data_IF_041735251672
#
_entry.id   IF_041735251672
#
_cell.length_a   1.000
_cell.length_b   1.000
_cell.length_c   1.000
_cell.angle_alpha   90.00
_cell.angle_beta   90.00
_cell.angle_gamma   90.00
#
_symmetry.space_group_name_H-M   'P 1'
#
loop_
_entity.id
_entity.type
_entity.pdbx_description
1 polymer ?
#
# COMPACT_ATOMS: atom_id res chain seq x y z
N UNK A 1 21.16 18.19 -12.47
CA UNK A 1 20.81 17.09 -11.67
C UNK A 1 20.54 17.31 -10.55
N UNK A 2 19.77 17.08 -9.48
CA UNK A 2 19.76 17.50 -8.25
C UNK A 2 19.56 16.23 -7.61
N UNK A 3 20.17 16.37 -6.33
CA UNK A 3 20.33 15.51 -4.89
C UNK A 3 19.78 15.81 -3.63
N UNK A 4 18.89 14.78 -3.22
CA UNK A 4 17.96 14.79 -2.33
C UNK A 4 18.53 14.06 -1.41
N UNK A 5 18.21 13.91 -0.25
CA UNK A 5 18.33 13.14 0.88
C UNK A 5 16.87 12.21 0.73
N UNK A 6 17.22 10.87 1.23
CA UNK A 6 15.97 10.25 1.39
C UNK A 6 14.86 11.03 2.74
N UNK A 7 13.71 9.87 3.09
CA UNK A 7 12.40 10.47 3.60
C UNK A 7 11.40 9.56 3.88
N UNK A 8 10.86 9.21 5.14
CA UNK A 8 9.84 8.53 5.46
C UNK A 8 8.63 9.08 6.22
N UNK A 9 7.43 8.91 5.69
CA UNK A 9 6.06 9.58 6.48
C UNK A 9 5.12 8.84 6.59
N UNK A 10 4.49 8.74 7.71
CA UNK A 10 3.72 7.69 7.74
C UNK A 10 2.28 8.53 7.68
N UNK A 11 1.31 7.79 6.62
CA UNK A 11 0.29 8.82 6.00
C UNK A 11 -0.91 8.12 7.06
N UNK A 12 -1.55 9.17 7.86
CA UNK A 12 -2.95 8.75 8.65
C UNK A 12 -4.03 9.28 7.39
N UNK A 13 -4.98 7.47 7.34
CA UNK A 13 -5.89 7.43 6.61
C UNK A 13 -7.22 8.39 7.11
N UNK A 14 -7.80 9.30 6.27
CA UNK A 14 -9.00 10.08 6.42
C UNK A 14 -10.17 9.35 6.53
N UNK A 15 -10.17 8.64 5.29
CA UNK A 15 -11.67 7.79 4.33
C UNK A 15 -10.83 6.84 3.21
N UNK A 16 -11.23 6.08 3.33
CA UNK A 16 -10.45 5.07 1.92
C UNK A 16 -10.46 5.52 0.79
N UNK A 17 -11.61 6.53 0.22
CA UNK A 17 -11.44 6.87 -0.88
C UNK A 17 -10.23 8.16 -1.20
N UNK A 18 -9.91 8.59 -0.59
CA UNK A 18 -9.61 9.63 -0.17
C UNK A 18 -7.93 8.90 0.26
N UNK A 19 -7.62 8.44 1.11
CA UNK A 19 -6.62 7.66 1.45
C UNK A 19 -5.81 6.94 -0.06
N UNK A 20 -6.71 6.17 -0.88
CA UNK A 20 -6.17 5.31 -2.25
C UNK A 20 -6.15 6.98 -2.93
N UNK A 21 -6.93 7.49 -3.33
CA UNK A 21 -6.52 8.65 -3.96
C UNK A 21 -4.87 9.00 -3.78
N UNK A 22 -4.77 10.08 -2.59
CA UNK A 22 -3.26 9.97 -1.74
C UNK A 22 -1.97 9.54 -2.85
N UNK A 23 -2.66 7.75 -2.17
CA UNK A 23 -1.21 7.24 -2.36
C UNK A 23 -1.12 6.74 -4.58
N UNK A 24 -2.48 6.77 -4.82
CA UNK A 24 -1.99 6.71 -6.46
C UNK A 24 -1.69 7.87 -7.17
N UNK A 25 -2.43 9.20 -6.16
CA UNK A 25 -1.69 10.05 -7.20
C UNK A 25 0.03 10.45 -6.53
N UNK A 26 0.73 10.06 -5.86
CA UNK A 26 2.20 9.96 -5.50
C UNK A 26 2.78 9.19 -6.75
N UNK A 27 2.28 8.12 -6.76
CA UNK A 27 2.98 6.93 -7.93
C UNK A 27 2.40 7.95 -9.23
N UNK A 28 1.39 8.53 -10.04
CA UNK A 28 1.19 9.39 -10.86
C UNK A 28 1.91 10.47 -10.92
N UNK A 29 2.67 11.04 -9.68
CA UNK A 29 3.20 12.77 -9.81
C UNK A 29 2.24 13.63 -10.13
N UNK A 30 0.26 13.16 -9.20
CA UNK A 30 -0.37 13.99 -9.83
C UNK A 30 -0.76 14.64 -8.17
N UNK A 31 -0.53 14.31 -7.63
CA UNK A 31 -0.89 15.08 -6.08
C UNK A 31 -1.04 16.82 -6.12
N UNK A 32 -0.96 17.44 -7.49
CA UNK A 32 -1.71 18.78 -7.53
C UNK A 32 -3.19 19.11 -8.23
N UNK A 33 -3.67 17.26 -8.56
CA UNK A 33 -4.91 17.08 -8.94
C UNK A 33 -6.17 16.97 -7.71
N UNK A 34 -5.66 16.85 -6.54
CA UNK A 34 -5.86 16.45 -5.35
C UNK A 34 -7.27 17.73 -5.10
N UNK A 35 -8.29 17.54 -5.01
CA UNK A 35 -9.65 18.18 -4.76
C UNK A 35 -10.89 18.28 -4.24
N UNK A 36 -11.42 18.53 -3.68
CA UNK A 36 -12.92 18.08 -3.32
C UNK A 36 -13.63 17.46 -4.26
N UNK A 37 -13.91 16.14 -3.67
CA UNK A 37 -14.76 15.14 -4.34
C UNK A 37 -14.13 14.43 -6.07
N UNK A 38 -12.61 14.76 -6.03
CA UNK A 38 -11.38 14.48 -6.61
C UNK A 38 -11.45 12.75 -6.60
N UNK A 39 -11.56 12.57 -5.69
CA UNK A 39 -11.56 10.99 -5.13
C UNK A 39 -12.39 9.97 -5.52
N UNK A 40 -13.69 10.20 -5.71
CA UNK A 40 -14.51 9.53 -6.22
C UNK A 40 -13.97 9.63 -7.72
N UNK A 41 -14.14 10.13 -8.42
CA UNK A 41 -13.82 10.51 -9.78
C UNK A 41 -11.88 9.42 -10.27
N UNK A 42 -11.16 9.80 -9.14
CA UNK A 42 -10.13 9.12 -9.29
C UNK A 42 -10.36 7.36 -9.40
N UNK A 43 -11.15 7.23 -7.97
CA UNK A 43 -11.24 5.79 -7.97
C UNK A 43 -12.11 4.69 -8.99
N UNK A 44 -13.44 5.75 -9.60
CA UNK A 44 -13.82 4.81 -10.80
C UNK A 44 -12.67 4.91 -11.79
N UNK A 45 -11.80 5.79 -12.05
CA UNK A 45 -10.67 5.61 -13.50
C UNK A 45 -9.62 4.05 -12.97
N UNK A 46 -9.77 4.36 -11.79
CA UNK A 46 -8.85 2.89 -11.47
C UNK A 46 -9.51 1.51 -11.51
N UNK A 47 -10.87 1.74 -11.31
CA UNK A 47 -11.94 0.60 -11.31
C UNK A 47 -11.95 0.06 -13.08
N UNK A 48 -12.01 1.26 -13.86
CA UNK A 48 -12.41 1.22 -14.85
C UNK A 48 -11.45 0.89 -15.44
N UNK A 49 -10.01 1.49 -15.49
CA UNK A 49 -9.08 0.82 -16.10
C UNK A 49 -8.37 -0.39 -15.63
N UNK A 50 -9.07 -0.99 -14.63
CA UNK A 50 -8.57 -2.38 -14.08
C UNK A 50 -6.72 -1.98 -13.03
N UNK A 51 -6.72 -0.89 -12.85
CA UNK A 51 -5.73 -0.87 -11.77
C UNK A 51 -6.27 -1.35 -10.25
N UNK A 52 -6.39 -2.24 -10.12
CA UNK A 52 -7.28 -2.33 -8.75
C UNK A 52 -5.91 -2.95 -7.93
N UNK A 53 -4.66 -2.77 -8.07
CA UNK A 53 -3.44 -2.87 -7.20
C UNK A 53 -3.62 -1.35 -5.74
N UNK A 54 -3.85 -0.53 -6.44
CA UNK A 54 -4.29 0.36 -5.72
C UNK A 54 -5.25 0.32 -5.24
N UNK A 55 -6.21 -0.68 -4.66
CA UNK A 55 -7.26 -0.50 -3.67
C UNK A 55 -6.70 -1.46 -2.47
N UNK A 56 -5.64 -2.51 -2.71
CA UNK A 56 -5.41 -2.57 -1.23
C UNK A 56 -4.92 -2.27 -0.46
N UNK A 57 -4.54 -0.91 -0.73
CA UNK A 57 -3.71 0.10 0.42
C UNK A 57 -4.91 0.87 1.52
N UNK A 58 -5.57 0.66 1.66
CA UNK A 58 -6.82 0.65 2.58
C UNK A 58 -7.71 -0.62 3.20
N UNK A 59 -7.07 -1.05 4.81
CA UNK A 59 -7.75 -1.96 5.13
C UNK A 59 -8.89 -1.92 6.17
N UNK A 60 -10.05 -2.81 6.37
CA UNK A 60 -11.10 -3.05 6.62
C UNK A 60 -10.90 -4.18 7.91
N UNK A 61 -11.15 -3.30 9.42
CA UNK A 61 -10.95 -4.78 10.90
C UNK A 61 -12.60 -4.40 11.00
N UNK A 62 -12.99 -5.47 11.04
CA UNK A 62 -14.42 -5.80 11.44
C UNK A 62 -14.25 -7.04 12.60
N UNK A 63 -15.38 -6.58 13.65
CA UNK A 63 -16.07 -7.97 14.61
C UNK A 63 -17.41 -8.18 13.55
N UNK A 64 -16.79 -10.16 13.44
CA UNK A 64 -18.19 -10.06 13.26
C UNK A 64 -18.70 -11.45 13.88
N UNK A 65 -20.14 -11.87 13.85
CA UNK A 65 -20.58 -13.42 14.71
C UNK A 65 -20.05 -14.40 14.18
N UNK A 66 -19.92 -15.51 15.34
CA UNK A 66 -18.76 -16.91 14.89
C UNK A 66 -19.28 -17.27 13.73
N UNK A 67 -20.44 -17.27 13.27
CA UNK A 67 -20.85 -18.49 12.11
C UNK A 67 -20.19 -17.77 10.78
N UNK A 68 -20.01 -16.17 10.68
CA UNK A 68 -19.72 -15.48 9.77
C UNK A 68 -18.39 -15.73 9.85
N UNK A 69 -17.79 -15.86 10.53
CA UNK A 69 -16.25 -15.84 10.67
C UNK A 69 -15.89 -17.09 10.22
N UNK A 70 -16.39 -18.41 10.35
CA UNK A 70 -16.61 -19.62 10.05
C UNK A 70 -16.75 -19.93 8.43
N UNK A 71 -17.41 -19.37 8.37
CA UNK A 71 -17.96 -19.65 6.83
C UNK A 71 -16.90 -18.40 5.85
N UNK A 72 -16.29 -17.72 6.16
CA UNK A 72 -15.34 -16.88 5.23
C UNK A 72 -13.57 -17.90 6.03
N UNK A 73 -13.23 -17.95 6.93
CA UNK A 73 -12.28 -18.78 7.38
C UNK A 73 -12.19 -20.32 6.54
N UNK A 74 -13.36 -20.79 6.23
CA UNK A 74 -13.27 -22.38 5.56
C UNK A 74 -12.81 -21.85 4.09
N UNK A 75 -13.63 -20.49 3.62
CA UNK A 75 -13.10 -20.51 2.17
C UNK A 75 -12.06 -20.11 1.93
N UNK A 76 -11.15 -20.08 2.78
CA UNK A 76 -9.58 -19.38 2.88
C UNK A 76 -9.26 -18.53 1.75
N UNK A 77 -10.07 -17.15 1.95
CA UNK A 77 -9.99 -16.13 0.92
C UNK A 77 -8.17 -15.75 1.49
N UNK A 78 -7.63 -15.05 -0.10
CA UNK A 78 -6.37 -14.75 0.15
C UNK A 78 -6.64 -12.98 0.77
N UNK A 79 -5.80 -12.70 1.32
CA UNK A 79 -5.51 -11.08 2.18
C UNK A 79 -7.05 -11.03 2.85
N UNK A 80 -6.74 -11.65 3.75
CA UNK A 80 -7.79 -12.02 4.72
C UNK A 80 -7.13 -12.36 5.98
N UNK A 81 -6.97 -11.58 7.44
CA UNK A 81 -6.07 -12.42 8.47
C UNK A 81 -7.61 -12.46 9.35
N UNK A 82 -7.36 -13.38 10.25
CA UNK A 82 -8.83 -13.80 10.80
C UNK A 82 -8.23 -14.18 12.63
N UNK A 83 -8.78 -13.81 13.41
CA UNK A 83 -8.60 -14.10 14.70
C UNK A 83 -9.64 -14.33 15.46
N UNK A 84 -9.48 -15.40 16.41
CA UNK A 84 -10.72 -15.60 17.25
C UNK A 84 -10.50 -16.45 18.63
N UNK A 85 -11.56 -15.91 19.59
CA UNK A 85 -11.24 -16.78 20.85
C UNK A 85 -10.39 -17.98 20.76
N UNK A 86 -10.59 -18.77 20.36
CA UNK A 86 -9.93 -19.82 20.30
C UNK A 86 -8.40 -20.34 20.20
N UNK A 87 -7.74 -18.97 19.27
CA UNK A 87 -6.36 -18.87 19.03
C UNK A 87 -5.15 -19.09 19.63
N UNK A 88 -4.59 -20.38 20.06
CA UNK A 88 -3.56 -20.26 20.96
C UNK A 88 -2.44 -18.69 20.97
N UNK A 89 -2.34 -17.76 19.89
CA UNK A 89 -1.75 -17.38 19.48
C UNK A 89 -1.57 -15.78 19.76
N UNK A 90 -3.23 -15.35 20.09
CA UNK A 90 -3.70 -14.40 20.23
C UNK A 90 -4.70 -14.01 21.18
N UNK A 91 -4.44 -13.56 22.24
CA UNK A 91 -5.47 -13.36 23.25
C UNK A 91 -6.64 -12.08 22.77
N UNK A 92 -7.82 -12.68 22.59
CA UNK A 92 -9.02 -11.75 22.31
C UNK A 92 -10.31 -12.69 22.91
N UNK A 93 -11.12 -11.91 23.33
CA UNK A 93 -12.94 -12.75 23.16
C UNK A 93 -13.54 -12.20 22.27
N UNK A 94 -13.10 -12.08 21.01
CA UNK A 94 -13.83 -11.37 19.53
C UNK A 94 -13.36 -12.13 18.63
N UNK A 95 -14.59 -12.22 17.43
CA UNK A 95 -14.03 -12.78 15.75
C UNK A 95 -13.79 -11.58 15.15
N UNK A 96 -12.90 -11.83 14.83
CA UNK A 96 -11.73 -10.53 14.56
C UNK A 96 -11.71 -11.19 12.55
N UNK A 97 -12.12 -10.05 11.47
CA UNK A 97 -11.12 -10.38 10.59
C UNK A 97 -11.46 -8.71 9.94
N UNK A 98 -9.61 -8.63 9.15
CA UNK A 98 -9.34 -7.89 8.55
C UNK A 98 -9.33 -8.17 7.08
N UNK A 99 -9.03 -6.89 5.81
CA UNK A 99 -9.01 -7.22 4.75
C UNK A 99 -8.81 -6.14 3.63
N UNK A 100 -8.65 -5.97 2.91
CA UNK A 100 -8.39 -4.69 1.76
C UNK A 100 -9.75 -4.95 1.09
N UNK A 101 -10.11 -3.59 0.01
CA UNK A 101 -10.96 -3.79 -0.60
C UNK A 101 -11.06 -4.48 -1.85
N UNK A 102 -10.05 -4.36 -2.69
CA UNK A 102 -8.94 -5.63 -3.72
C UNK A 102 -9.64 -6.81 -3.07
N UNK A 103 -9.49 -7.65 -2.02
CA UNK A 103 -9.82 -8.77 -1.45
C UNK A 103 -10.94 -9.32 -1.77
N UNK A 104 -12.39 -8.36 -1.24
CA UNK A 104 -13.15 -8.37 -1.13
C UNK A 104 -14.07 -8.75 -2.92
N UNK A 105 -13.58 -7.82 -3.93
CA UNK A 105 -13.81 -7.75 -4.80
C UNK A 105 -13.17 -9.23 -5.35
N UNK A 106 -12.04 -9.56 -5.60
CA UNK A 106 -11.66 -10.53 -5.93
C UNK A 106 -12.08 -11.94 -5.73
N UNK A 107 -12.58 -11.89 -4.17
CA UNK A 107 -13.52 -12.57 -3.90
C UNK A 107 -15.19 -13.03 -4.11
N UNK A 108 -15.87 -11.89 -4.43
CA UNK A 108 -16.74 -11.99 -5.10
C UNK A 108 -16.96 -11.87 -6.29
N UNK A 109 -16.05 -11.31 -7.37
CA UNK A 109 -15.75 -11.78 -8.88
C UNK A 109 -15.58 -13.62 -8.86
N UNK A 110 -14.38 -13.88 -8.43
CA UNK A 110 -14.23 -14.95 -8.08
C UNK A 110 -14.94 -16.04 -7.69
N UNK A 111 -16.42 -16.32 -7.99
CA UNK A 111 -16.88 -17.50 -7.90
C UNK A 111 -16.30 -18.55 -7.90
N UNK A 112 -15.01 -18.64 -7.93
CA UNK A 112 -14.25 -19.92 -7.26
C UNK A 112 -13.20 -20.33 -6.86
N UNK A 113 -14.04 -20.39 -5.25
CA UNK A 113 -13.33 -21.20 -4.57
C UNK A 113 -13.25 -22.63 -5.04
N UNK A 114 -12.37 -23.08 -5.64
CA UNK A 114 -12.19 -24.19 -6.35
C UNK A 114 -12.51 -25.68 -5.67
N UNK A 115 -12.33 -25.13 -4.50
CA UNK A 115 -12.52 -26.00 -3.09
C UNK A 115 -13.74 -26.20 -2.46
N UNK A 116 -14.78 -25.47 -2.60
CA UNK A 116 -15.98 -25.17 -1.87
C UNK A 116 -17.27 -25.74 -3.03
N UNK A 117 -17.80 -26.50 -1.97
CA UNK A 117 -19.53 -26.99 -3.22
C UNK A 117 -20.21 -25.66 -3.36
N UNK A 118 -20.81 -25.22 -4.68
CA UNK A 118 -21.68 -24.70 -4.98
C UNK A 118 -23.11 -24.14 -3.72
N UNK A 119 -23.17 -24.65 -2.64
CA UNK A 119 -23.79 -24.01 -1.96
C UNK A 119 -23.09 -23.17 -0.81
N UNK A 120 -21.78 -23.85 -0.03
CA UNK A 120 -20.75 -23.05 0.15
C UNK A 120 -20.03 -21.77 -0.02
N UNK A 121 -20.23 -21.65 -1.63
CA UNK A 121 -19.53 -20.32 -2.79
C UNK A 121 -20.75 -19.68 -2.31
N UNK A 122 -22.42 -20.20 -2.37
CA UNK A 122 -23.73 -19.28 -2.43
C UNK A 122 -23.33 -18.67 -0.95
N UNK A 123 -23.39 -18.93 -0.15
CA UNK A 123 -22.83 -18.71 1.64
C UNK A 123 -21.98 -17.67 1.68
N UNK A 124 -21.03 -17.87 1.02
CA UNK A 124 -19.74 -16.95 0.89
C UNK A 124 -20.31 -15.73 0.50
N UNK A 125 -20.40 -16.04 -0.76
CA UNK A 125 -20.90 -14.76 -2.02
C UNK A 125 -22.25 -13.55 -1.10
N UNK A 126 -22.89 -14.14 -0.41
CA UNK A 126 -23.99 -13.30 0.38
C UNK A 126 -23.43 -12.55 1.23
N UNK A 127 -22.35 -13.19 2.25
CA UNK A 127 -21.79 -13.01 3.88
C UNK A 127 -20.89 -11.22 2.86
N UNK A 128 -19.81 -11.82 1.44
CA UNK A 128 -19.57 -10.61 1.02
C UNK A 128 -19.86 -9.58 0.63
N UNK A 129 -20.97 -9.91 0.14
CA UNK A 129 -22.00 -8.64 -0.19
C UNK A 129 -22.60 -7.77 0.66
N UNK A 130 -22.87 -8.51 1.70
CA UNK A 130 -22.77 -8.15 3.43
C UNK A 130 -21.91 -6.86 3.54
N UNK A 131 -21.03 -7.72 4.00
CA UNK A 131 -19.71 -6.70 4.36
C UNK A 131 -19.51 -5.39 3.95
N UNK A 132 -19.63 -5.72 1.86
CA UNK A 132 -19.38 -4.75 0.75
C UNK A 132 -20.63 -3.65 1.25
N UNK A 133 -21.44 -4.38 1.37
CA UNK A 133 -23.36 -3.32 1.67
C UNK A 133 -22.43 -2.78 2.96
N UNK A 134 -22.11 -3.02 3.75
CA UNK A 134 -21.70 -2.39 5.57
C UNK A 134 -20.95 -1.42 5.15
N UNK A 135 -19.84 -1.48 4.35
CA UNK A 135 -18.38 -0.94 4.36
C UNK A 135 -19.33 0.19 3.28
N UNK A 136 -19.82 0.45 2.05
CA UNK A 136 -20.81 1.75 1.46
C UNK A 136 -21.58 2.37 2.07
N UNK A 137 -21.93 1.70 3.11
CA UNK A 137 -23.55 2.70 3.77
C UNK A 137 -22.31 3.49 4.88
N UNK A 138 -21.55 2.25 6.29
CA UNK A 138 -20.76 3.09 6.73
C UNK A 138 -19.60 4.49 5.80
N UNK A 139 -19.00 4.15 4.61
CA UNK A 139 -17.65 4.87 4.45
C UNK A 139 -18.40 5.66 2.86
N UNK A 140 -19.39 5.45 2.33
CA UNK A 140 -20.41 5.77 1.13
C UNK A 140 -19.19 5.83 0.47
N UNK A 141 -19.06 4.64 -0.17
CA UNK A 141 -17.53 4.46 -1.03
C UNK A 141 -17.61 3.32 -1.97
N UNK A 142 -19.01 3.71 -2.89
CA UNK A 142 -19.45 2.56 -3.88
C UNK A 142 -18.55 2.40 -5.11
N UNK A 143 -17.86 3.31 -5.24
CA UNK A 143 -16.83 3.36 -6.43
C UNK A 143 -15.68 2.59 -6.29
N UNK A 144 -16.02 2.09 -5.06
CA UNK A 144 -14.37 1.23 -4.43
C UNK A 144 -14.46 -0.02 -4.64
N UNK A 145 -16.42 -0.45 -5.30
CA UNK A 145 -16.30 -1.71 -5.21
C UNK A 145 -17.69 -1.85 -7.34
N UNK A 146 -17.25 -0.31 -7.61
CA UNK A 146 -17.75 -0.74 -8.93
C UNK A 146 -19.37 -0.81 -8.94
N UNK A 147 -20.20 -0.50 -7.73
CA UNK A 147 -21.54 -0.37 -7.20
C UNK A 147 -22.12 1.07 -8.11
N UNK A 148 -23.19 1.29 -8.53
CA UNK A 148 -24.13 2.34 -8.69
C UNK A 148 -24.51 2.51 -7.79
N UNK A 149 -24.43 3.75 -7.07
CA UNK A 149 -25.24 4.15 -5.83
C UNK A 149 -26.64 4.32 -6.01
N UNK A 150 -27.56 4.49 -7.29
CA UNK A 150 -28.73 4.80 -7.58
C UNK A 150 -29.54 3.43 -7.31
N UNK A 151 -29.05 2.58 -7.83
CA UNK A 151 -29.34 0.88 -8.07
C UNK A 151 -29.13 0.42 -6.80
N UNK A 152 -28.57 0.84 -6.00
CA UNK A 152 -27.40 -0.32 -5.10
C UNK A 152 -28.62 -0.64 -3.80
N UNK A 153 -29.44 -1.53 -3.68
CA UNK A 153 -30.51 -1.76 -2.23
C UNK A 153 -30.35 -3.36 -1.90
N UNK A 154 -29.67 -2.74 -0.41
CA UNK A 154 -29.35 -4.52 0.13
C UNK A 154 -30.02 -4.13 1.77
N UNK A 155 -30.70 -5.72 1.61
CA UNK A 155 -30.57 -6.03 3.20
C UNK A 155 -29.76 -6.82 3.88
N UNK A 156 -29.55 -6.55 4.93
CA UNK A 156 -28.42 -7.21 6.23
C UNK A 156 -28.88 -8.13 6.50
N UNK A 157 -28.09 -9.38 6.47
CA UNK A 157 -28.35 -10.69 6.70
C UNK A 157 -27.26 -10.84 8.35
N UNK A 158 -26.41 -10.41 7.96
CA UNK A 158 -24.84 -10.73 9.27
C UNK A 158 -24.51 -9.38 10.02
N UNK A 159 -23.94 -9.67 10.97
CA UNK A 159 -24.08 -8.57 11.86
C UNK A 159 -22.39 -8.01 12.04
N UNK A 160 -22.28 -6.90 11.70
CA UNK A 160 -20.74 -6.54 11.60
C UNK A 160 -20.27 -4.80 12.20
N UNK A 161 -19.29 -5.22 12.90
CA UNK A 161 -19.39 -4.15 14.15
C UNK A 161 -17.72 -4.05 13.65
N UNK A 162 -17.64 -2.50 12.21
CA UNK A 162 -15.92 -1.76 12.23
C UNK A 162 -15.45 -1.62 13.55
N UNK A 163 -14.18 -2.00 13.25
CA UNK A 163 -13.31 -1.16 14.58
C UNK A 163 -12.15 -0.13 13.91
N UNK A 164 -11.66 0.59 14.30
CA UNK A 164 -10.97 2.04 13.57
C UNK A 164 -9.49 1.57 14.16
N UNK A 165 -9.08 1.48 12.43
CA UNK A 165 -7.51 1.25 12.61
C UNK A 165 -6.73 1.92 13.65
N UNK A 166 -7.39 2.15 15.63
CA UNK A 166 -6.60 2.66 16.15
C UNK A 166 -5.94 1.73 17.13
N UNK A 167 -4.97 1.95 18.00
CA UNK A 167 -4.27 0.89 19.11
C UNK A 167 -5.81 0.85 20.31
N UNK A 168 -6.23 1.78 20.49
CA UNK A 168 -7.05 2.13 21.72
C UNK A 168 -8.51 1.46 21.47
N UNK A 169 -9.00 0.78 20.66
CA UNK A 169 -9.90 -0.15 19.93
C UNK A 169 -9.76 -1.18 20.32
N UNK A 170 -7.99 -2.20 20.12
CA UNK A 170 -7.61 -3.21 20.38
C UNK A 170 -6.98 -3.69 21.29
N UNK A 171 -6.73 -5.17 21.71
CA UNK A 171 -5.83 -5.63 22.61
C UNK A 171 -4.54 -5.54 21.73
N UNK A 172 -3.46 -5.79 22.46
CA UNK A 172 -1.72 -5.47 21.69
C UNK A 172 -1.71 -6.74 20.55
N UNK A 173 -2.67 -8.04 21.23
CA UNK A 173 -1.77 -8.60 20.14
C UNK A 173 -3.34 -8.50 18.40
N UNK A 174 -4.34 -8.13 19.26
CA UNK A 174 -5.14 -7.67 17.72
C UNK A 174 -4.34 -6.52 17.17
N UNK A 175 -4.24 -5.62 17.60
CA UNK A 175 -3.21 -4.76 16.78
C UNK A 175 -2.14 -5.08 16.19
N UNK A 176 -1.74 -6.00 16.45
CA UNK A 176 -0.37 -6.25 15.86
C UNK A 176 -0.79 -7.01 14.54
N UNK A 177 -2.07 -7.96 14.90
CA UNK A 177 -2.08 -8.75 13.52
C UNK A 177 -2.90 -7.65 12.73
N UNK A 178 -4.65 -7.06 13.50
CA UNK A 178 -5.16 -6.37 12.34
C UNK A 178 -4.87 -4.85 12.25
N UNK A 179 -4.15 -4.18 12.98
CA UNK A 179 -3.86 -3.29 12.88
C UNK A 179 -3.20 -2.78 11.85
N UNK A 180 -2.93 -1.74 11.05
CA UNK A 180 -2.38 -1.61 9.82
C UNK A 180 -1.32 0.03 9.58
N UNK A 181 -0.76 0.03 9.15
CA UNK A 181 0.38 1.14 8.65
C UNK A 181 0.64 1.69 7.27
N UNK A 182 0.27 2.65 6.84
CA UNK A 182 0.99 3.17 5.62
C UNK A 182 1.95 4.10 5.68
N UNK A 183 3.22 4.00 4.86
CA UNK A 183 4.48 4.52 4.76
C UNK A 183 4.86 4.59 3.41
N UNK A 184 5.01 6.40 3.06
CA UNK A 184 5.25 6.90 1.97
C UNK A 184 7.28 7.57 2.17
N UNK A 185 7.63 6.50 1.41
CA UNK A 185 9.35 6.31 1.38
C UNK A 185 10.02 7.02 0.46
N UNK A 186 10.74 8.41 0.37
CA UNK A 186 11.84 8.59 -0.56
C UNK A 186 12.86 8.06 -0.52
N UNK A 187 13.00 7.47 -1.70
CA UNK A 187 14.53 6.67 -1.35
C UNK A 187 15.07 6.63 -2.89
N UNK A 188 15.89 5.44 -3.38
CA UNK A 188 16.59 5.34 -4.48
C UNK A 188 15.66 3.72 -4.73
N UNK A 189 15.86 3.57 -6.27
CA UNK A 189 15.58 2.37 -6.93
C UNK A 189 16.16 1.02 -6.18
N UNK A 190 17.63 1.17 -6.45
CA UNK A 190 17.94 0.12 -5.52
C UNK A 190 17.64 -0.41 -4.15
N UNK A 191 17.15 0.62 -3.56
CA UNK A 191 16.66 0.29 -1.94
C UNK A 191 15.43 0.12 -2.26
N UNK A 192 14.43 0.25 -3.16
CA UNK A 192 12.65 0.08 -3.56
C UNK A 192 12.97 -1.46 -3.52
N UNK A 193 13.98 -2.20 -4.23
CA UNK A 193 14.21 -3.71 -4.73
C UNK A 193 14.24 -4.29 -3.86
N UNK A 194 14.44 -4.17 -2.23
CA UNK A 194 14.98 -4.31 -1.15
C UNK A 194 13.32 -4.44 -0.15
N UNK A 195 13.17 -3.54 -0.64
CA UNK A 195 11.49 -3.55 0.08
C UNK A 195 10.47 -3.81 -0.53
N UNK A 196 10.26 -4.00 -1.50
CA UNK A 196 9.22 -4.95 -2.08
C UNK A 196 9.31 -6.17 -2.44
N UNK A 197 10.50 -6.83 -1.37
CA UNK A 197 10.40 -8.27 -1.06
C UNK A 197 9.81 -8.73 0.02
N UNK A 198 9.28 -7.51 0.68
CA UNK A 198 8.30 -8.35 1.93
C UNK A 198 6.78 -8.00 1.42
N UNK A 199 6.45 -9.29 1.41
CA UNK A 199 5.51 -9.73 0.70
C UNK A 199 4.24 -10.57 1.43
N UNK A 200 4.10 -10.61 2.51
CA UNK A 200 3.07 -10.77 3.04
C UNK A 200 1.85 -9.94 3.99
N UNK A 201 0.88 -9.72 3.16
CA UNK A 201 -0.47 -9.29 3.52
C UNK A 201 0.22 -7.47 2.94
N UNK A 202 1.33 -7.34 2.32
CA UNK A 202 2.18 -6.28 2.31
C UNK A 202 1.05 -5.73 0.44
N UNK A 203 1.31 -4.05 0.30
CA UNK A 203 0.79 -3.41 -0.58
C UNK A 203 1.57 -2.45 -1.00
N UNK A 204 2.12 -2.00 -2.55
CA UNK A 204 3.10 -1.64 -2.72
C UNK A 204 2.62 -0.73 -3.96
N UNK A 205 3.01 0.82 -4.17
CA UNK A 205 2.47 1.45 -4.51
C UNK A 205 3.79 2.32 -5.21
N UNK A 206 4.65 2.29 -6.07
CA UNK A 206 5.78 2.64 -6.66
C UNK A 206 5.60 4.07 -8.13
N UNK A 207 6.49 5.18 -8.12
CA UNK A 207 6.66 6.06 -8.60
C UNK A 207 7.12 5.27 -10.06
N UNK A 208 6.40 5.82 -11.05
CA UNK A 208 6.55 4.78 -12.46
C UNK A 208 7.60 5.28 -13.15
N UNK A 209 8.61 5.29 -13.82
CA UNK A 209 9.75 5.86 -14.92
C UNK A 209 9.04 5.95 -16.00
N UNK A 210 7.80 4.56 -16.30
CA UNK A 210 7.47 4.90 -17.72
C UNK A 210 6.51 6.19 -18.19
N UNK A 211 5.78 6.15 -17.03
CA UNK A 211 5.39 7.38 -17.08
C UNK A 211 5.49 9.11 -16.93
N UNK A 212 6.40 8.88 -15.71
CA UNK A 212 7.45 9.95 -15.51
C UNK A 212 8.54 10.39 -16.52
N UNK A 213 8.33 11.50 -17.49
CA UNK A 213 9.14 11.79 -18.41
C UNK A 213 9.97 12.89 -17.52
N UNK A 214 11.27 12.87 -17.53
CA UNK A 214 11.77 13.96 -16.74
C UNK A 214 12.08 15.09 -17.82
N UNK A 215 11.70 15.01 -18.78
CA UNK A 215 12.05 16.22 -19.25
C UNK A 215 11.08 16.95 -19.97
N UNK A 216 9.76 16.78 -18.81
CA UNK A 216 8.58 17.67 -18.82
C UNK A 216 9.07 18.80 -17.92
N UNK A 217 8.30 19.75 -17.87
CA UNK A 217 8.55 20.96 -16.73
C UNK A 217 8.28 20.35 -15.51
N UNK A 218 7.28 19.72 -15.06
CA UNK A 218 7.05 19.28 -14.04
C UNK A 218 8.10 18.95 -12.88
N UNK A 219 9.21 18.41 -13.43
CA UNK A 219 10.48 17.35 -13.39
C UNK A 219 11.37 18.46 -13.58
N UNK A 220 11.33 19.68 -13.47
CA UNK A 220 12.46 20.14 -13.77
C UNK A 220 13.47 20.58 -14.69
N UNK A 221 12.64 19.80 -15.69
CA UNK A 221 14.02 18.98 -16.83
C UNK A 221 14.82 18.48 -16.42
N UNK A 222 15.33 17.92 -15.07
CA UNK A 222 16.67 16.94 -14.32
C UNK A 222 16.17 15.59 -13.98
N UNK A 223 17.01 15.06 -13.93
CA UNK A 223 17.04 13.57 -13.01
C UNK A 223 17.14 14.08 -11.54
N UNK A 224 16.59 13.39 -10.44
CA UNK A 224 16.64 13.45 -8.99
C UNK A 224 17.54 12.17 -9.16
N UNK A 225 18.39 12.15 -7.80
CA UNK A 225 19.35 10.80 -7.47
C UNK A 225 19.33 11.18 -5.67
N UNK A 226 19.59 10.13 -5.10
CA UNK A 226 19.30 10.47 -3.53
C UNK A 226 21.08 10.53 -3.02
N UNK A 227 21.18 11.00 -2.38
CA UNK A 227 22.30 11.35 -1.47
C UNK A 227 23.06 9.81 -1.17
N UNK A 228 24.57 9.38 -2.01
CA UNK A 228 24.76 7.82 -0.99
C UNK A 228 25.71 8.42 0.13
N UNK A 229 25.57 9.59 0.39
CA UNK A 229 26.88 10.04 1.44
C UNK A 229 28.30 9.73 1.32
N UNK A 230 28.82 9.98 0.02
CA UNK A 230 30.13 10.05 -0.36
C UNK A 230 30.67 11.34 -0.14
N UNK A 231 32.05 11.12 0.06
CA UNK A 231 33.03 12.69 0.56
C UNK A 231 34.32 12.81 -0.24
N UNK A 232 34.52 13.74 -0.58
CA UNK A 232 36.08 14.01 -1.27
C UNK A 232 35.68 13.68 -2.56
N UNK A 233 37.22 12.91 -2.91
CA UNK A 233 37.17 12.39 -4.49
C UNK A 233 36.22 11.52 -4.52
N UNK A 234 35.61 10.53 -4.01
CA UNK A 234 34.60 9.76 -3.71
C UNK A 234 33.27 10.09 -4.56
N UNK A 235 33.06 11.46 -3.82
CA UNK A 235 32.20 12.10 -4.24
C UNK A 235 31.85 12.90 -6.23
N UNK A 236 33.14 13.54 -5.88
CA UNK A 236 33.30 14.14 -7.29
C UNK A 236 32.90 12.98 -8.29
N UNK A 237 33.65 11.99 -8.05
CA UNK A 237 33.60 10.92 -8.44
C UNK A 237 31.88 10.13 -9.04
N UNK A 238 31.57 9.85 -8.10
CA UNK A 238 29.74 9.50 -8.32
C UNK A 238 29.46 10.15 -8.63
N UNK A 239 29.23 11.83 -8.56
CA UNK A 239 28.63 13.33 -8.93
C UNK A 239 28.90 12.66 -10.18
N UNK A 240 29.90 13.17 -11.11
CA UNK A 240 30.01 13.02 -12.38
C UNK A 240 29.43 12.13 -13.83
N UNK A 241 29.50 10.92 -12.66
CA UNK A 241 28.81 9.84 -13.32
C UNK A 241 27.55 9.73 -13.51
N UNK A 242 26.92 10.25 -12.68
CA UNK A 242 25.27 10.45 -12.18
C UNK A 242 25.19 11.79 -13.34
N UNK A 243 25.54 12.86 -13.47
CA UNK A 243 25.84 13.38 -14.52
C UNK A 243 25.72 13.08 -16.39
N UNK A 244 26.77 12.38 -15.76
CA UNK A 244 26.42 11.64 -17.54
C UNK A 244 25.54 10.84 -17.91
N UNK A 245 24.77 10.07 -16.37
CA UNK A 245 23.58 9.23 -16.42
C UNK A 245 22.21 10.34 -16.94
N UNK A 246 22.42 11.88 -16.74
CA UNK A 246 21.53 12.45 -17.10
C UNK A 246 21.83 13.05 -18.37
N UNK A 247 23.31 13.38 -18.81
CA UNK A 247 22.78 14.16 -20.35
C UNK A 247 22.85 12.68 -21.60
N UNK A 248 22.89 11.28 -21.14
CA UNK A 248 22.77 10.26 -22.25
C UNK A 248 21.23 10.06 -21.73
N UNK A 249 20.23 10.52 -20.71
CA UNK A 249 18.42 10.38 -20.68
C UNK A 249 18.21 11.10 -21.28
N UNK A 250 18.95 12.87 -21.54
CA UNK A 250 18.33 13.54 -22.60
C UNK A 250 18.61 13.55 -23.81
N UNK A 251 19.90 13.08 -24.14
CA UNK A 251 20.14 12.73 -25.57
C UNK A 251 19.28 11.66 -26.18
N UNK A 252 19.20 10.64 -25.43
CA UNK A 252 18.04 9.38 -26.20
C UNK A 252 16.74 10.02 -26.35
N UNK A 253 15.95 10.84 -25.95
CA UNK A 253 14.94 11.77 -25.64
C UNK A 253 15.37 12.54 -27.14
N UNK A 254 16.29 13.74 -27.25
CA UNK A 254 16.38 14.45 -28.25
C UNK A 254 16.49 13.41 -29.44
N UNK A 255 17.18 12.75 -29.13
CA UNK A 255 17.19 11.74 -30.70
C UNK A 255 15.66 10.86 -30.81
N UNK A 256 14.72 10.65 -30.14
CA UNK A 256 13.29 10.49 -30.52
C UNK A 256 12.96 9.31 -29.48
N UNK A 257 13.96 8.75 -28.70
CA UNK A 257 13.71 7.45 -27.75
C UNK A 257 12.48 7.65 -26.93
N UNK A 258 11.53 6.96 -26.52
CA UNK A 258 10.85 6.94 -25.84
C UNK A 258 11.06 6.74 -24.16
N UNK A 259 10.59 7.96 -23.13
CA UNK A 259 10.74 8.22 -21.82
C UNK A 259 11.18 6.49 -21.55
N UNK A 260 10.27 5.41 -21.58
CA UNK A 260 10.24 3.76 -21.60
C UNK A 260 11.70 3.51 -21.75
N UNK A 261 12.63 3.67 -23.36
CA UNK A 261 13.53 3.20 -23.66
C UNK A 261 14.74 3.81 -22.98
N UNK A 262 14.51 5.31 -22.94
CA UNK A 262 15.75 6.02 -22.08
C UNK A 262 15.82 6.17 -21.18
N UNK A 263 14.90 5.65 -20.01
CA UNK A 263 15.53 4.93 -19.02
C UNK A 263 16.29 3.86 -18.61
N UNK A 264 16.74 3.47 -20.00
CA UNK A 264 17.59 2.44 -19.22
C UNK A 264 19.33 2.82 -19.21
N UNK A 265 19.23 3.95 -19.37
CA UNK A 265 20.61 5.05 -18.83
C UNK A 265 20.50 5.12 -17.52
N UNK A 266 19.78 5.27 -16.68
CA UNK A 266 19.15 5.95 -15.26
C UNK A 266 20.03 5.18 -14.55
N UNK A 267 20.72 5.94 -13.61
CA UNK A 267 21.48 5.04 -12.33
C UNK A 267 20.65 4.79 -11.07
N UNK A 268 20.94 3.15 -10.55
CA UNK A 268 20.16 2.66 -9.27
C UNK A 268 19.84 4.16 -8.48
N UNK A 269 21.07 4.57 -7.71
CA UNK A 269 20.47 5.57 -7.48
C UNK A 269 19.13 6.50 -7.38
N UNK A 270 18.67 6.73 -8.25
CA UNK A 270 17.41 6.96 -9.29
C UNK A 270 16.68 7.64 -8.08
N UNK A 271 15.93 8.47 -7.66
CA UNK A 271 14.99 8.96 -6.71
C UNK A 271 13.84 7.90 -7.23
N UNK A 272 12.94 7.51 -6.04
CA UNK A 272 11.88 6.95 -6.30
C UNK A 272 11.08 7.23 -4.83
N UNK A 273 9.49 7.43 -5.08
CA UNK A 273 8.48 7.42 -4.26
C UNK A 273 8.20 5.87 -4.47
N UNK A 274 8.42 5.60 -3.16
CA UNK A 274 7.61 4.05 -2.85
C UNK A 274 6.74 4.25 -1.14
N UNK A 275 5.09 3.61 -1.78
CA UNK A 275 4.21 3.70 -0.62
C UNK A 275 4.81 1.85 -0.52
N UNK A 276 4.31 1.98 1.16
CA UNK A 276 3.81 0.52 1.28
C UNK A 276 3.01 0.73 2.68
N UNK A 277 1.60 -0.10 2.21
CA UNK A 277 0.78 -0.55 3.22
C UNK A 277 0.80 -2.18 4.18
N UNK A 278 1.12 -2.09 5.01
CA UNK A 278 0.89 -3.14 6.02
C UNK A 278 0.38 -3.52 7.10
N UNK A 279 0.27 -4.90 7.81
CA UNK A 279 -0.40 -5.18 8.87
C UNK A 279 1.02 -4.65 9.91
N UNK A 280 0.47 -4.28 11.31
CA UNK A 280 1.68 -4.18 11.65
C UNK A 280 3.01 -4.98 12.37
N UNK A 281 2.46 -6.82 12.31
CA UNK A 281 3.54 -8.05 12.08
C UNK A 281 4.30 -7.70 11.39
N UNK A 282 3.70 -7.49 9.39
CA UNK A 282 4.97 -7.26 8.79
C UNK A 282 5.71 -6.24 8.92
N UNK A 283 5.20 -5.11 9.54
CA UNK A 283 6.19 -3.84 9.89
C UNK A 283 7.41 -4.37 10.97
N UNK A 284 6.71 -5.09 11.81
CA UNK A 284 7.82 -5.38 12.84
C UNK A 284 8.59 -6.67 12.33
N UNK A 285 8.59 -7.49 11.40
CA UNK A 285 9.35 -8.05 10.69
C UNK A 285 10.26 -7.16 9.54
N UNK A 286 9.49 -6.03 8.85
CA UNK A 286 10.25 -4.90 8.63
C UNK A 286 11.56 -4.65 8.93
N UNK A 287 11.53 -4.50 10.44
CA UNK A 287 11.95 -3.76 11.51
C UNK A 287 13.06 -4.85 12.11
N UNK A 288 12.62 -5.73 11.40
CA UNK A 288 13.54 -6.79 12.19
C UNK A 288 14.63 -7.34 11.15
N UNK A 289 14.69 -7.25 10.25
CA UNK A 289 15.28 -7.34 8.71
C UNK A 289 16.12 -6.47 8.31
N UNK A 290 15.47 -4.69 8.48
CA UNK A 290 16.23 -3.99 7.66
C UNK A 290 16.91 -3.15 8.91
N UNK A 291 16.72 -2.76 10.00
CA UNK A 291 16.82 -2.11 11.14
C UNK A 291 17.50 -2.83 12.20
N UNK A 292 17.27 -4.14 12.45
CA UNK A 292 18.19 -5.19 13.40
C UNK A 292 19.29 -5.88 12.97
N UNK A 293 18.82 -5.88 11.55
CA UNK A 293 19.74 -7.15 10.81
C UNK A 293 19.54 -8.88 11.64
N UNK A 294 18.29 -9.21 11.48
CA UNK A 294 18.19 -10.40 11.83
C UNK A 294 19.12 -11.46 11.44
N UNK A 295 19.10 -11.73 9.89
CA UNK A 295 19.42 -12.38 8.68
C UNK A 295 20.53 -12.11 8.26
N UNK A 296 21.30 -10.82 8.87
CA UNK A 296 22.40 -10.14 8.19
C UNK A 296 22.39 -8.80 8.03
N UNK A 297 23.80 -8.05 7.95
CA UNK A 297 24.16 -7.17 7.97
C UNK A 297 22.80 -6.00 7.15
N UNK A 298 21.91 -5.24 7.14
CA UNK A 298 21.32 -4.50 6.29
C UNK A 298 22.22 -3.36 5.54
N UNK A 299 21.68 -3.10 3.99
CA UNK A 299 22.13 -1.71 3.66
C UNK A 299 21.94 -0.61 4.56
N UNK A 300 23.29 0.52 4.88
CA UNK A 300 23.31 1.77 5.54
C UNK A 300 22.02 1.92 5.02
N UNK A 301 21.69 2.58 3.66
CA UNK A 301 20.06 3.27 3.72
C UNK A 301 19.26 2.78 4.12
N UNK A 302 19.09 1.51 3.91
CA UNK A 302 17.65 0.52 4.28
C UNK A 302 17.65 0.92 6.07
N UNK A 303 18.81 0.49 6.39
CA UNK A 303 18.65 0.90 7.81
C UNK A 303 18.14 2.25 8.74
N UNK A 304 19.10 3.17 7.52
CA UNK A 304 18.63 4.72 7.80
C UNK A 304 17.16 5.03 7.83
N UNK A 305 16.55 4.89 6.79
CA UNK A 305 15.01 4.54 6.27
C UNK A 305 14.27 4.32 7.49
N UNK A 306 14.55 3.00 7.74
CA UNK A 306 13.84 1.95 8.61
C UNK A 306 13.55 2.53 10.30
N UNK A 307 14.99 3.34 10.56
CA UNK A 307 15.26 3.91 12.14
C UNK A 307 14.41 5.28 11.59
N UNK A 308 13.99 6.03 10.50
CA UNK A 308 13.11 7.32 10.33
C UNK A 308 11.63 6.52 10.69
N UNK A 309 11.32 5.26 10.03
CA UNK A 309 9.82 4.96 9.76
C UNK A 309 9.59 4.64 11.26
N UNK A 310 10.83 3.62 12.35
CA UNK A 310 10.39 3.32 13.63
C UNK A 310 9.98 4.04 14.24
N UNK A 311 10.81 5.38 14.35
CA UNK A 311 10.74 6.78 15.47
C UNK A 311 9.04 6.90 14.81
N UNK A 312 8.45 7.08 13.90
CA UNK A 312 7.14 7.41 13.51
C UNK A 312 6.20 6.28 14.10
N UNK A 313 6.42 5.80 13.27
CA UNK A 313 5.81 4.12 14.15
C UNK A 313 5.31 3.86 15.86
N UNK A 314 6.62 4.29 16.34
CA UNK A 314 6.49 4.45 17.73
C UNK A 314 5.70 5.82 18.52
N UNK A 315 5.63 6.71 17.65
CA UNK A 315 4.91 7.35 17.93
C UNK A 315 3.51 7.47 17.38
N UNK A 316 2.92 6.90 16.41
CA UNK A 316 1.60 5.93 16.06
C UNK A 316 0.98 5.05 16.80
N UNK A 317 1.95 4.08 17.59
CA UNK A 317 1.33 3.31 18.47
C UNK A 317 1.62 3.45 19.61
N UNK A 318 2.42 3.91 20.40
CA UNK A 318 2.13 5.26 21.43
C UNK A 318 1.18 6.09 21.92
N UNK A 319 1.09 6.95 21.49
CA UNK A 319 0.54 8.32 21.08
C UNK A 319 -0.74 8.06 20.42
N UNK A 320 -1.61 6.93 19.33
CA UNK A 320 -2.49 7.12 19.31
C UNK A 320 -3.89 6.43 20.00
#
# INVERSE_FOLDING_TARGET
MKIVKQDAKVLIPESPMKHIEKIGRICYKSEDKIADGSDRKFIRSLYKNKHHAMLEHFRFIMEVDENTFYQLALAKPRHFEFTSPNQSMVVTDRYLISCNARALMDLRTYNRCRRCSHLQASIVNTIIDDIIGHIVNRYGCHELFGIDRDTYSHMFSTNITFIDNNRKCMTEDEWIYHGWMTVDMVTDRGISHEIVRHREETSFAQESTRYCNYSNDKFGKEITVIDQGFNGSAYVSWASAMQKCEDKYFELLDEGQTPQMARSVLPTCLKTEIVMTAPMYEWSHFFDLRMKGTTGKPHPMIEDLSKMIYKQYKEVVFNA
#
